data_IF_709716357608
#
_entry.id   IF_709716357608
#
_cell.length_a   1.000
_cell.length_b   1.000
_cell.length_c   1.000
_cell.angle_alpha   90.00
_cell.angle_beta   90.00
_cell.angle_gamma   90.00
#
_symmetry.space_group_name_H-M   'P 1'
#
loop_
_entity.id
_entity.type
_entity.pdbx_description
1 polymer ?
#
# COMPACT_ATOMS: atom_id res chain seq x y z
N UNK A 1 -11.25 -9.55 -12.46
CA UNK A 1 -9.95 -9.68 -13.28
C UNK A 1 -9.23 -10.90 -12.32
N UNK A 2 -8.08 -11.03 -12.66
CA UNK A 2 -6.72 -11.38 -11.79
C UNK A 2 -6.12 -10.54 -10.82
N UNK A 3 -6.17 -10.17 -9.71
CA UNK A 3 -5.17 -9.03 -8.83
C UNK A 3 -3.50 -9.49 -9.53
N UNK A 4 -3.08 -9.00 -10.13
CA UNK A 4 -1.48 -8.86 -9.97
C UNK A 4 -1.41 -8.87 -8.48
N UNK A 5 -0.58 -10.37 -8.60
CA UNK A 5 0.36 -10.24 -7.24
C UNK A 5 1.34 -9.82 -7.34
N UNK A 6 2.03 -8.33 -6.67
CA UNK A 6 2.91 -7.21 -6.87
C UNK A 6 3.47 -8.21 -5.70
N UNK A 7 3.27 -9.58 -5.65
CA UNK A 7 5.20 -10.33 -4.77
C UNK A 7 5.39 -11.11 -5.87
N UNK A 8 6.37 -10.89 -7.31
CA UNK A 8 7.17 -11.12 -7.60
C UNK A 8 8.17 -10.51 -7.42
N UNK A 9 9.59 -10.60 -6.63
CA UNK A 9 10.62 -10.26 -6.81
C UNK A 9 10.50 -8.60 -6.55
N UNK A 10 10.12 -8.11 -5.57
CA UNK A 10 10.79 -6.99 -4.62
C UNK A 10 12.56 -6.82 -4.96
N UNK A 11 12.75 -6.80 -5.84
CA UNK A 11 14.67 -6.71 -5.54
C UNK A 11 15.02 -4.55 -5.17
N UNK A 12 14.85 -4.48 -4.21
CA UNK A 12 14.97 -3.51 -3.40
C UNK A 12 16.82 -2.83 -4.09
N UNK A 13 17.09 -3.31 -4.71
CA UNK A 13 18.90 -3.28 -4.77
C UNK A 13 19.14 -1.85 -5.19
N UNK A 14 18.18 -1.19 -5.68
CA UNK A 14 18.82 0.14 -6.50
C UNK A 14 18.76 1.56 -5.74
N UNK A 15 18.39 1.10 -4.94
CA UNK A 15 18.26 2.66 -3.72
C UNK A 15 18.97 2.75 -2.66
N UNK A 16 20.16 2.98 -2.98
CA UNK A 16 21.27 3.85 -2.55
C UNK A 16 21.74 4.94 -2.16
N UNK A 17 21.57 5.75 -1.02
CA UNK A 17 22.48 6.86 -0.30
C UNK A 17 22.72 6.18 1.40
N UNK A 18 23.98 7.09 1.43
CA UNK A 18 24.66 6.65 2.36
C UNK A 18 24.37 7.07 3.40
N UNK A 19 23.92 5.96 4.89
CA UNK A 19 23.72 6.25 6.07
C UNK A 19 24.52 5.84 6.61
N UNK A 20 25.45 6.54 8.00
CA UNK A 20 26.46 5.68 8.64
C UNK A 20 25.89 4.81 10.24
N UNK A 21 26.48 3.88 10.67
CA UNK A 21 25.75 3.20 11.59
C UNK A 21 25.90 4.00 13.11
N UNK A 22 25.00 4.02 13.80
CA UNK A 22 24.89 4.25 15.08
C UNK A 22 24.42 5.49 15.51
N UNK A 23 23.42 6.49 14.91
CA UNK A 23 22.40 7.15 15.03
C UNK A 23 20.86 6.82 15.39
N UNK A 24 20.26 7.11 16.45
CA UNK A 24 18.94 6.44 16.05
C UNK A 24 18.15 7.25 15.10
N UNK A 25 17.58 6.14 14.37
CA UNK A 25 17.13 6.70 12.99
C UNK A 25 15.74 7.56 13.64
N UNK A 26 16.35 9.10 13.42
CA UNK A 26 15.14 10.17 13.33
C UNK A 26 14.46 10.03 11.95
N UNK A 27 13.42 8.53 12.01
CA UNK A 27 12.46 8.63 10.72
C UNK A 27 11.90 10.10 10.57
N UNK A 28 12.69 10.72 9.01
CA UNK A 28 11.93 12.19 8.56
C UNK A 28 11.19 11.33 8.12
N UNK A 29 9.69 11.61 8.67
CA UNK A 29 8.27 11.87 8.02
C UNK A 29 7.90 13.05 7.18
N UNK A 30 8.74 13.52 7.22
CA UNK A 30 8.09 15.27 5.99
C UNK A 30 7.78 14.69 4.84
N UNK A 31 6.34 14.93 4.72
CA UNK A 31 5.34 14.74 3.69
C UNK A 31 5.90 15.52 2.19
N UNK A 32 6.08 14.78 1.25
CA UNK A 32 5.91 15.44 -0.14
C UNK A 32 5.01 14.81 -0.99
N UNK A 33 4.61 15.68 -1.38
CA UNK A 33 3.51 15.42 -2.90
C UNK A 33 4.00 14.63 -3.48
N UNK A 34 3.09 13.43 -3.78
CA UNK A 34 3.28 12.58 -5.08
C UNK A 34 1.95 12.35 -6.14
N UNK A 35 2.14 12.43 -7.25
CA UNK A 35 1.43 12.42 -8.14
C UNK A 35 0.92 11.24 -8.49
N UNK A 36 -0.08 10.17 -8.95
CA UNK A 36 -0.40 8.91 -8.87
C UNK A 36 -1.25 8.78 -10.32
N UNK A 37 -0.51 8.13 -10.98
CA UNK A 37 -1.83 7.44 -12.44
C UNK A 37 -1.73 8.63 -13.20
N UNK A 38 -0.56 9.22 -13.80
CA UNK A 38 -0.14 10.16 -14.49
C UNK A 38 -0.54 12.08 -13.93
N UNK A 39 -1.07 11.95 -12.41
CA UNK A 39 -1.50 13.13 -11.99
C UNK A 39 -2.46 13.14 -12.24
N UNK A 40 -3.89 12.03 -12.05
CA UNK A 40 -5.30 11.67 -12.48
C UNK A 40 -5.68 11.84 -10.37
N UNK A 41 -4.51 11.45 -9.72
CA UNK A 41 -4.64 11.47 -8.53
C UNK A 41 -3.53 11.76 -7.62
N UNK A 42 -3.19 11.69 -6.21
CA UNK A 42 -2.75 12.23 -5.46
C UNK A 42 -2.50 12.26 -4.14
N UNK A 43 -1.27 12.17 -3.29
CA UNK A 43 -1.61 12.06 -2.28
C UNK A 43 0.00 12.70 -1.58
N UNK A 44 0.26 12.78 -0.25
CA UNK A 44 1.52 13.02 0.40
C UNK A 44 2.21 11.96 1.07
N UNK A 45 3.73 11.56 0.63
CA UNK A 45 4.07 10.50 1.37
C UNK A 45 5.56 10.94 2.12
N UNK A 46 5.83 10.30 2.77
CA UNK A 46 7.00 11.12 3.88
C UNK A 46 8.72 10.84 2.42
N UNK A 47 9.53 11.78 1.90
CA UNK A 47 10.98 12.28 1.19
C UNK A 47 11.29 10.91 1.55
N UNK A 48 11.45 10.12 1.92
CA UNK A 48 12.26 8.88 2.23
C UNK A 48 11.51 7.60 1.68
N UNK A 49 10.13 7.72 0.81
CA UNK A 49 9.83 6.71 0.01
C UNK A 49 9.63 7.11 -1.41
N UNK A 50 10.38 6.01 -1.63
CA UNK A 50 10.79 6.39 -3.01
C UNK A 50 9.99 5.57 -4.13
N UNK A 51 9.53 5.54 -5.38
CA UNK A 51 8.77 5.28 -6.41
C UNK A 51 9.53 4.12 -7.49
N UNK A 52 9.13 2.86 -7.27
CA UNK A 52 9.22 1.81 -7.74
C UNK A 52 8.89 1.57 -9.11
N UNK A 53 8.50 2.95 -9.95
CA UNK A 53 8.45 2.81 -11.33
C UNK A 53 9.76 3.28 -12.01
N UNK A 54 9.95 3.97 -11.00
CA UNK A 54 11.72 4.32 -11.60
C UNK A 54 12.63 3.52 -11.52
N UNK A 55 13.03 1.86 -11.41
CA UNK A 55 13.64 0.71 -11.05
C UNK A 55 12.87 -0.43 -12.10
N UNK A 56 11.42 -0.18 -12.08
CA UNK A 56 10.72 -1.83 -12.86
C UNK A 56 9.85 -1.58 -13.19
N UNK A 57 8.97 -1.91 -14.65
CA UNK A 57 7.92 -1.32 -14.68
C UNK A 57 6.73 -1.87 -13.45
N UNK A 58 5.63 -1.66 -13.49
CA UNK A 58 4.37 -1.70 -12.67
C UNK A 58 3.34 -1.69 -13.30
N UNK A 59 1.96 -2.58 -13.06
CA UNK A 59 0.94 -2.59 -13.94
C UNK A 59 0.56 -0.52 -13.67
N UNK A 60 -0.05 -0.36 -14.61
CA UNK A 60 -0.90 0.74 -15.21
C UNK A 60 -2.02 1.30 -13.85
N UNK A 61 -2.52 0.16 -13.03
CA UNK A 61 -3.64 0.31 -12.29
C UNK A 61 -2.98 0.35 -11.06
N UNK A 62 -1.80 -0.03 -10.39
CA UNK A 62 -1.06 0.04 -9.43
C UNK A 62 0.36 1.15 -9.70
N UNK A 63 0.36 1.79 -7.97
CA UNK A 63 0.99 2.91 -7.76
C UNK A 63 2.29 2.08 -6.51
N UNK A 64 3.62 1.96 -6.53
CA UNK A 64 4.08 1.66 -5.46
C UNK A 64 5.37 2.36 -4.83
N UNK A 65 5.29 2.33 -3.78
CA UNK A 65 6.40 3.51 -3.06
C UNK A 65 6.92 2.42 -2.22
N UNK A 66 8.45 2.75 -1.67
CA UNK A 66 8.96 2.00 -0.82
C UNK A 66 9.98 2.97 -0.22
N UNK A 67 10.22 2.51 1.30
CA UNK A 67 11.60 2.74 1.88
C UNK A 67 12.57 1.44 2.08
N UNK A 68 13.36 1.28 2.04
CA UNK A 68 13.95 0.17 1.49
C UNK A 68 14.61 0.34 3.09
N UNK A 69 15.24 1.40 3.83
CA UNK A 69 15.87 1.52 4.90
C UNK A 69 15.21 0.54 6.59
N UNK A 70 13.85 0.71 5.99
CA UNK A 70 12.87 -0.17 7.04
C UNK A 70 12.25 -1.04 6.17
N UNK A 71 12.41 -1.42 5.45
CA UNK A 71 11.67 -2.04 4.92
C UNK A 71 10.22 -2.28 4.75
N UNK A 72 9.59 -0.62 4.66
CA UNK A 72 8.18 -0.19 4.64
C UNK A 72 7.87 -0.15 3.42
N UNK A 73 6.72 -0.62 2.50
CA UNK A 73 6.22 0.51 1.13
C UNK A 73 4.52 0.72 1.47
N UNK A 74 3.92 1.59 0.53
CA UNK A 74 3.45 1.98 0.25
C UNK A 74 2.78 1.50 -0.83
N UNK A 75 1.50 0.86 -1.03
CA UNK A 75 0.68 0.69 -2.53
C UNK A 75 -1.14 1.71 -2.83
N UNK A 76 -0.86 2.16 -3.62
CA UNK A 76 -2.47 2.35 -4.56
C UNK A 76 -2.37 1.78 -5.33
N UNK A 77 -3.86 0.78 -5.22
CA UNK A 77 -4.26 0.57 -6.17
C UNK A 77 -5.60 0.19 -6.71
N UNK A 78 -5.99 0.82 -7.85
CA UNK A 78 -7.33 0.54 -8.50
C UNK A 78 -7.57 -0.83 -9.07
N UNK A 79 -9.27 -1.33 -8.17
CA UNK A 79 -9.69 -2.64 -8.34
C UNK A 79 -11.19 -2.74 -9.11
N UNK A 80 -11.38 -3.63 -9.47
CA UNK A 80 -13.08 -4.00 -9.65
C UNK A 80 -13.72 -3.91 -8.73
N UNK A 81 -14.53 -3.23 -8.60
CA UNK A 81 -15.45 -3.03 -7.64
C UNK A 81 -16.14 -4.37 -7.46
N UNK A 82 -16.04 -4.67 -5.72
CA UNK A 82 -16.88 -5.84 -5.34
C UNK A 82 -17.84 -6.43 -4.98
N UNK A 83 -18.88 -7.04 -5.22
CA UNK A 83 -20.09 -7.05 -4.91
C UNK A 83 -19.96 -7.68 -3.28
N UNK A 84 -19.79 -7.13 -2.35
CA UNK A 84 -19.53 -6.95 -1.31
C UNK A 84 -19.96 -6.03 -0.24
N UNK A 85 -20.84 -6.03 0.96
CA UNK A 85 -21.56 -5.00 1.11
C UNK A 85 -20.24 -3.94 1.87
N UNK A 86 -20.32 -2.78 2.09
CA UNK A 86 -19.66 -1.91 2.40
C UNK A 86 -18.49 -1.68 3.42
N UNK A 87 -19.10 -2.44 5.00
CA UNK A 87 -18.80 -2.59 6.01
C UNK A 87 -17.85 -3.73 6.01
N UNK A 88 -17.51 -4.85 4.97
CA UNK A 88 -17.09 -5.76 5.01
C UNK A 88 -16.18 -5.90 3.45
N UNK A 89 -15.83 -4.57 2.72
CA UNK A 89 -15.11 -4.12 1.52
C UNK A 89 -13.78 -4.60 2.74
N UNK A 90 -13.18 -3.89 3.42
CA UNK A 90 -12.29 -3.56 3.70
C UNK A 90 -11.50 -4.97 4.68
N UNK A 91 -12.58 -5.89 5.00
CA UNK A 91 -12.08 -7.25 5.15
C UNK A 91 -11.83 -8.24 4.45
N UNK A 92 -12.63 -7.50 3.25
CA UNK A 92 -12.72 -8.81 1.88
C UNK A 92 -11.86 -8.51 1.56
N UNK A 93 -10.68 -7.40 1.22
CA UNK A 93 -9.40 -7.17 0.91
C UNK A 93 -8.50 -7.53 1.20
N UNK A 94 -8.22 -7.23 2.63
CA UNK A 94 -7.82 -7.49 3.59
C UNK A 94 -7.02 -8.92 3.24
N UNK A 95 -8.22 -9.86 3.70
CA UNK A 95 -7.70 -11.03 2.97
C UNK A 95 -7.20 -11.96 1.79
N UNK A 96 -8.04 -11.18 0.35
CA UNK A 96 -7.63 -10.81 -0.72
C UNK A 96 -6.36 -10.93 -1.32
N UNK A 97 -5.67 -9.68 -0.11
CA UNK A 97 -4.05 -9.62 -0.26
C UNK A 97 -3.29 -10.91 0.67
N UNK A 98 -3.64 -11.09 1.66
CA UNK A 98 -3.12 -12.12 2.21
C UNK A 98 -2.82 -13.63 1.60
N UNK A 99 -4.03 -13.95 0.95
CA UNK A 99 -4.13 -14.97 0.06
C UNK A 99 -3.30 -15.06 -1.04
N UNK A 100 -3.37 -13.66 -1.57
CA UNK A 100 -2.42 -13.66 -2.82
C UNK A 100 -1.24 -12.93 -2.65
N UNK A 101 -0.86 -12.81 -1.09
CA UNK A 101 0.84 -12.53 -0.67
C UNK A 101 1.55 -14.38 0.09
N UNK A 102 0.71 -15.61 -0.27
CA UNK A 102 0.87 -16.10 0.09
C UNK A 102 1.06 -16.44 2.14
N UNK A 103 0.22 -15.68 2.18
CA UNK A 103 0.38 -15.49 4.04
C UNK A 103 0.43 -16.87 4.93
N UNK A 104 1.08 -16.87 5.59
CA UNK A 104 0.92 -18.29 6.13
C UNK A 104 0.32 -18.23 7.44
N UNK A 105 -0.31 -17.11 8.41
CA UNK A 105 -0.96 -16.64 9.47
C UNK A 105 -1.42 -15.36 8.66
N UNK A 106 -2.92 -14.66 9.47
CA UNK A 106 -3.40 -13.10 9.33
C UNK A 106 -4.30 -12.79 10.15
N UNK A 107 -4.02 -12.04 10.82
CA UNK A 107 -5.10 -11.60 12.04
C UNK A 107 -5.17 -9.97 11.85
N UNK A 108 -6.58 -10.01 11.93
CA UNK A 108 -7.15 -8.89 11.86
C UNK A 108 -7.22 -7.79 13.32
N UNK A 109 -7.16 -7.07 13.72
CA UNK A 109 -7.13 -5.65 14.63
C UNK A 109 -8.00 -5.20 14.96
N UNK A 110 -8.18 -4.53 14.19
CA UNK A 110 -9.36 -3.41 13.89
C UNK A 110 -9.68 -2.95 12.70
N UNK A 111 -11.09 -2.37 12.26
CA UNK A 111 -11.74 -2.26 11.00
C UNK A 111 -12.74 -1.06 11.49
N UNK A 112 -12.52 0.06 11.32
CA UNK A 112 -12.58 1.52 11.12
C UNK A 112 -13.37 2.06 9.89
N UNK A 113 -14.69 2.55 9.92
CA UNK A 113 -15.38 2.87 8.66
C UNK A 113 -14.81 4.73 9.13
N UNK A 114 -14.22 5.27 7.92
CA UNK A 114 -13.37 6.88 8.00
C UNK A 114 -14.99 7.78 7.54
N UNK A 115 -14.93 8.86 7.80
CA UNK A 115 -15.17 9.81 7.65
C UNK A 115 -15.06 10.85 6.60
N UNK A 116 -15.91 11.97 5.67
CA UNK A 116 -15.09 12.78 5.02
C UNK A 116 -14.07 13.72 5.65
N UNK A 117 -14.12 14.10 6.79
CA UNK A 117 -13.08 14.56 7.25
C UNK A 117 -11.66 14.26 7.59
N UNK A 118 -11.35 12.37 7.26
CA UNK A 118 -10.90 11.97 7.34
C UNK A 118 -9.82 11.55 5.90
N UNK A 119 -11.04 11.65 5.11
CA UNK A 119 -10.13 11.70 3.83
C UNK A 119 -11.17 13.06 2.92
N UNK A 120 -10.87 14.34 3.09
CA UNK A 120 -11.07 15.69 2.30
C UNK A 120 -11.18 15.55 1.57
N UNK A 121 -10.04 14.92 0.54
CA UNK A 121 -10.30 14.75 -0.88
C UNK A 121 -11.13 14.01 -2.16
N UNK A 122 -12.21 13.65 -1.20
CA UNK A 122 -12.59 12.80 -2.13
C UNK A 122 -14.95 13.25 -1.83
N UNK A 123 -15.31 12.64 -2.55
CA UNK A 123 -16.64 12.95 -2.23
C UNK A 123 -17.21 12.18 -1.28
N UNK A 124 -18.46 13.24 -0.40
CA UNK A 124 -18.52 12.98 1.05
C UNK A 124 -19.55 11.36 1.28
N UNK A 125 -19.86 10.82 -0.06
CA UNK A 125 -20.87 9.99 -0.14
C UNK A 125 -19.99 8.89 0.00
N UNK A 126 -18.85 9.13 -0.90
CA UNK A 126 -17.93 7.14 -0.97
C UNK A 126 -17.22 6.98 0.52
N UNK A 127 -17.80 5.86 0.25
CA UNK A 127 -17.84 4.97 1.58
C UNK A 127 -16.30 4.67 2.00
N UNK A 128 -15.67 4.83 3.25
CA UNK A 128 -14.31 4.43 3.12
C UNK A 128 -14.08 3.61 4.13
N UNK A 129 -13.52 2.11 4.34
CA UNK A 129 -13.12 1.27 5.11
C UNK A 129 -11.60 1.70 5.53
N UNK A 130 -11.02 1.56 6.78
CA UNK A 130 -10.12 1.24 7.79
C UNK A 130 -9.64 0.06 8.34
N UNK A 131 -8.68 -1.22 7.57
CA UNK A 131 -8.49 -2.19 7.82
C UNK A 131 -7.13 -2.22 8.71
N UNK A 132 -7.09 -2.56 10.38
CA UNK A 132 -5.37 -2.95 11.01
C UNK A 132 -5.45 -3.82 11.03
N UNK A 133 -4.53 -5.06 10.53
CA UNK A 133 -4.08 -5.94 10.40
C UNK A 133 -2.54 -6.47 10.50
N UNK A 134 -1.61 -7.54 10.65
CA UNK A 134 -0.66 -8.46 10.59
C UNK A 134 -1.24 -9.73 9.50
N UNK A 135 -0.01 -9.60 9.30
CA UNK A 135 0.10 -11.06 8.36
C UNK A 135 1.54 -11.60 8.40
N UNK A 136 1.52 -12.56 8.56
CA UNK A 136 3.10 -13.66 8.51
C UNK A 136 3.03 -13.88 7.24
N UNK A 137 4.50 -13.50 5.97
CA UNK A 137 4.58 -13.75 5.01
C UNK A 137 5.83 -14.34 4.42
N UNK A 138 6.47 -15.26 3.53
CA UNK A 138 8.10 -15.15 2.93
C UNK A 138 7.97 -14.53 1.36
N UNK A 139 9.00 -13.80 1.32
CA UNK A 139 8.97 -13.24 0.17
C UNK A 139 9.40 -14.45 -0.95
N UNK A 140 8.44 -15.08 -2.08
CA UNK A 140 8.38 -15.80 -2.85
C UNK A 140 8.50 -17.05 -2.07
N UNK A 141 9.55 -18.04 -2.88
CA UNK A 141 9.80 -19.55 -2.57
C UNK A 141 10.69 -19.82 -0.92
N UNK A 142 11.13 -18.62 -0.37
CA UNK A 142 12.23 -18.99 0.54
C UNK A 142 11.30 -20.22 1.59
N UNK A 143 10.02 -20.41 1.45
CA UNK A 143 9.39 -20.90 3.05
C UNK A 143 9.24 -20.58 3.84
N UNK A 144 8.45 -21.38 4.72
CA UNK A 144 8.28 -20.96 6.26
C UNK A 144 9.30 -20.76 7.34
N UNK A 145 10.61 -21.07 6.68
CA UNK A 145 12.28 -20.07 7.54
C UNK A 145 12.22 -18.64 7.68
N UNK A 146 11.65 -17.96 6.61
CA UNK A 146 11.94 -16.57 6.28
C UNK A 146 10.68 -15.84 6.28
N UNK A 147 9.85 -16.31 7.36
CA UNK A 147 9.03 -15.40 7.61
C UNK A 147 8.90 -14.16 8.13
N UNK A 148 8.29 -13.07 7.82
CA UNK A 148 8.52 -11.68 8.37
C UNK A 148 6.70 -11.62 8.98
N UNK A 149 6.86 -11.09 10.13
CA UNK A 149 5.79 -10.82 10.44
C UNK A 149 5.61 -8.90 10.03
N UNK A 150 4.60 -8.35 9.44
CA UNK A 150 4.15 -7.38 8.86
C UNK A 150 2.62 -6.64 8.94
N UNK A 151 2.64 -5.63 9.48
CA UNK A 151 1.22 -4.85 9.57
C UNK A 151 1.22 -4.47 8.60
N UNK A 152 -0.15 -4.49 8.34
CA UNK A 152 -1.51 -3.92 7.45
C UNK A 152 -1.90 -2.76 7.54
N UNK A 153 -1.86 -1.72 6.82
CA UNK A 153 -2.93 -0.80 6.91
C UNK A 153 -3.57 -0.43 6.04
N UNK A 154 -4.95 -1.12 5.55
CA UNK A 154 -5.51 -0.71 3.90
C UNK A 154 -6.66 0.45 4.89
N UNK A 155 -6.79 0.75 3.49
CA UNK A 155 -7.93 1.95 3.27
C UNK A 155 -8.61 1.28 2.06
N UNK A 156 -10.08 1.04 1.79
CA UNK A 156 -10.38 0.77 0.70
C UNK A 156 -11.40 2.02 0.89
N UNK A 157 -11.35 2.83 -0.64
CA UNK A 157 -12.47 3.69 -1.34
C UNK A 157 -13.46 2.97 -1.89
N UNK A 158 -14.39 2.91 -1.74
CA UNK A 158 -15.39 2.20 -2.56
C UNK A 158 -16.27 3.52 -3.58
N UNK A 159 -15.85 3.05 -5.12
CA UNK A 159 -16.38 3.94 -6.00
C UNK A 159 -17.58 3.05 -7.37
N UNK A 160 -18.75 2.67 -6.75
CA UNK A 160 -19.74 2.22 -7.09
C UNK A 160 -20.14 2.81 -8.55
N UNK A 161 -20.15 4.23 -8.55
CA UNK A 161 -20.30 4.88 -9.97
C UNK A 161 -19.60 4.97 -11.21
N UNK A 162 -18.35 4.54 -10.64
CA UNK A 162 -17.28 3.71 -11.92
C UNK A 162 -16.83 2.39 -12.07
N UNK A 163 -17.80 1.72 -11.33
CA UNK A 163 -17.29 0.08 -11.25
C UNK A 163 -16.16 -0.07 -10.43
N UNK A 164 -15.65 0.92 -9.66
CA UNK A 164 -14.00 0.68 -9.47
C UNK A 164 -13.78 0.85 -7.68
N UNK A 165 -12.78 0.03 -6.80
CA UNK A 165 -12.67 0.14 -5.57
C UNK A 165 -11.21 0.98 -5.58
N UNK A 166 -10.67 1.87 -5.13
CA UNK A 166 -9.41 2.60 -4.63
C UNK A 166 -8.45 1.87 -3.00
N UNK A 167 -7.43 1.00 -3.29
CA UNK A 167 -6.67 0.57 -2.34
C UNK A 167 -5.93 1.24 -2.34
N UNK A 168 -5.66 1.47 -0.42
CA UNK A 168 -4.37 2.35 -0.33
C UNK A 168 -3.74 1.28 0.85
N UNK A 169 -2.53 0.52 0.46
CA UNK A 169 -1.74 -0.29 1.40
C UNK A 169 -0.54 0.31 1.94
N UNK A 170 -0.43 0.60 3.87
CA UNK A 170 0.71 1.01 4.08
C UNK A 170 1.18 -0.58 4.60
N UNK A 171 2.36 -1.31 4.38
CA UNK A 171 2.93 -2.44 4.90
C UNK A 171 4.15 -1.99 5.68
N UNK A 172 4.02 -2.22 7.11
CA UNK A 172 5.28 -1.78 8.08
C UNK A 172 5.48 -2.95 8.66
N UNK A 173 6.77 -3.62 8.82
CA UNK A 173 7.20 -4.32 9.14
C UNK A 173 7.38 -4.55 10.73
N UNK A 174 6.96 -5.68 11.41
CA UNK A 174 7.17 -5.60 12.62
C UNK A 174 8.57 -6.69 13.31
N UNK A 175 8.31 -7.40 12.80
CA UNK A 175 9.95 -8.52 12.28
C UNK A 175 9.76 -8.90 11.24
N UNK A 176 11.63 -8.95 11.13
CA UNK A 176 12.29 -10.02 9.97
C UNK A 176 13.09 -10.75 9.91
N UNK A 177 12.93 -11.80 9.27
CA UNK A 177 13.52 -13.13 9.74
C UNK A 177 15.32 -13.18 9.14
N UNK A 178 15.90 -13.43 9.91
CA UNK A 178 17.22 -13.60 9.55
C UNK A 178 17.63 -14.05 8.08
N UNK A 179 16.57 -14.80 7.72
CA UNK A 179 16.72 -15.79 6.46
C UNK A 179 15.82 -14.86 5.27
N UNK A 180 15.19 -13.63 5.75
CA UNK A 180 14.61 -12.82 4.64
C UNK A 180 15.50 -12.19 3.63
N UNK A 181 14.96 -11.96 2.33
CA UNK A 181 15.93 -10.96 1.81
C UNK A 181 15.73 -10.07 2.13
N UNK A 182 14.82 -9.07 3.04
CA UNK A 182 14.74 -7.84 3.55
C UNK A 182 15.87 -7.81 4.63
N UNK A 183 16.63 -8.65 5.46
CA UNK A 183 17.59 -8.87 6.13
C UNK A 183 18.38 -8.00 6.18
N UNK A 184 18.82 -8.30 4.66
CA UNK A 184 20.14 -7.70 4.05
C UNK A 184 20.20 -6.19 4.25
N UNK A 185 19.39 -5.58 4.06
CA UNK A 185 19.55 -4.25 4.15
C UNK A 185 18.40 -3.41 5.29
N UNK A 186 17.22 -4.19 5.59
CA UNK A 186 16.56 -3.03 6.83
C UNK A 186 17.18 -3.98 8.32
N UNK A 187 17.97 -4.90 8.00
CA UNK A 187 18.46 -6.06 9.37
C UNK A 187 17.53 -6.38 9.50
N UNK A 188 17.50 -7.79 10.33
CA UNK A 188 17.50 -8.82 10.82
C UNK A 188 16.24 -8.17 12.15
N UNK A 189 15.45 -9.21 13.17
CA UNK A 189 14.78 -9.12 14.16
C UNK A 189 13.64 -7.49 14.31
N UNK A 190 13.56 -7.59 15.24
CA UNK A 190 12.19 -6.50 15.59
C UNK A 190 12.58 -5.32 15.06
N UNK A 191 11.18 -4.66 14.26
CA UNK A 191 11.35 -3.16 13.36
C UNK A 191 10.16 -2.35 14.86
N UNK A 192 10.74 -0.90 15.26
CA UNK A 192 9.79 -0.25 15.18
C UNK A 192 8.84 0.74 14.59
N UNK A 193 9.73 0.46 13.45
CA UNK A 193 8.20 1.74 12.29
C UNK A 193 7.24 1.56 12.48
N UNK A 194 6.57 -0.01 12.53
CA UNK A 194 5.41 0.17 12.33
C UNK A 194 4.55 0.41 13.66
N UNK A 195 5.21 0.83 14.94
CA UNK A 195 4.00 1.80 16.34
C UNK A 195 3.83 3.07 15.53
N UNK A 196 4.62 3.63 14.62
CA UNK A 196 4.11 5.29 14.01
C UNK A 196 3.13 5.25 13.08
N UNK A 197 3.57 3.98 12.17
CA UNK A 197 2.45 3.74 10.97
C UNK A 197 1.39 3.74 10.89
N UNK A 198 0.30 3.96 11.69
CA UNK A 198 -0.97 4.19 12.15
C UNK A 198 -1.34 6.02 12.41
N UNK A 199 -0.31 6.25 12.66
CA UNK A 199 -0.37 7.69 12.66
C UNK A 199 0.30 8.42 11.06
N UNK A 200 0.69 7.77 10.42
CA UNK A 200 1.58 8.15 9.34
C UNK A 200 0.40 8.10 8.44
N UNK A 201 -0.16 6.77 8.20
CA UNK A 201 -1.24 6.14 7.51
C UNK A 201 -2.18 7.52 7.08
N UNK A 202 -2.79 7.92 8.50
CA UNK A 202 -3.67 8.78 8.85
C UNK A 202 -3.50 9.55 7.86
N UNK A 203 -2.11 10.30 8.49
CA UNK A 203 -2.00 12.07 7.17
C UNK A 203 -1.63 11.71 6.31
N UNK A 204 -0.90 10.54 5.38
CA UNK A 204 -1.01 10.26 4.06
C UNK A 204 -3.03 9.70 3.66
N UNK A 205 -3.70 9.57 4.13
CA UNK A 205 -5.27 9.32 3.52
C UNK A 205 -5.77 10.59 3.66
N UNK A 206 -5.56 11.51 4.70
CA UNK A 206 -6.38 12.60 4.88
C UNK A 206 -5.80 13.87 3.72
N UNK A 207 -4.46 13.32 2.86
CA UNK A 207 -4.13 14.10 1.92
C UNK A 207 -4.38 13.69 0.70
N UNK A 208 -5.24 12.10 0.28
CA UNK A 208 -5.82 11.96 -0.77
C UNK A 208 -6.87 12.01 -1.76
N UNK A 209 -6.57 12.82 -2.77
CA UNK A 209 -7.38 13.21 -3.85
C UNK A 209 -7.21 12.64 -5.22
N UNK A 210 -8.43 12.67 -5.57
CA UNK A 210 -8.87 12.46 -7.13
C UNK A 210 -9.39 13.91 -7.62
N UNK A 211 -8.48 14.20 -8.75
CA UNK A 211 -8.43 15.22 -9.64
C UNK A 211 -8.86 15.19 -10.57
N UNK A 212 -8.86 14.08 -11.32
CA UNK A 212 -9.39 13.55 -12.82
C UNK A 212 -10.06 12.21 -13.01
N UNK A 213 -11.36 12.27 -12.67
CA UNK A 213 -12.32 10.86 -12.76
C UNK A 213 -12.55 10.09 -14.05
N UNK A 214 -11.94 10.62 -15.12
CA UNK A 214 -11.62 9.86 -16.39
C UNK A 214 -10.90 9.02 -15.88
N UNK A 215 -9.82 8.86 -14.97
CA UNK A 215 -9.05 7.80 -14.20
C UNK A 215 -10.02 6.58 -14.72
N UNK A 216 -10.99 6.25 -14.21
CA UNK A 216 -11.82 5.15 -14.80
C UNK A 216 -12.76 5.06 -15.50
N UNK A 217 -12.41 6.07 -16.21
CA UNK A 217 -13.01 5.52 -17.81
C UNK A 217 -11.69 5.03 -18.51
N UNK A 218 -12.48 3.48 -18.67
CA UNK A 218 -11.39 2.99 -19.33
C UNK A 218 -10.96 2.74 -20.98
N UNK A 219 -10.24 3.16 -21.58
CA UNK A 219 -9.71 3.50 -22.62
C UNK A 219 -10.54 2.82 -23.89
N UNK A 220 -11.61 4.22 -23.92
CA UNK A 220 -12.62 3.35 -25.39
C UNK A 220 -11.70 4.04 -26.80
N UNK A 221 -10.56 4.37 -26.74
CA UNK A 221 -10.38 5.19 -27.59
C UNK A 221 -10.52 4.52 -29.00
N UNK A 222 -11.58 4.30 -29.38
CA UNK A 222 -12.16 3.56 -30.64
C UNK A 222 -13.83 4.19 -31.10
N UNK A 223 -13.98 4.81 -31.35
CA UNK A 223 -15.21 5.11 -32.58
C UNK A 223 -16.51 6.42 -32.23
N UNK A 224 -15.91 7.85 -32.48
CA UNK A 224 -17.10 8.50 -32.57
C UNK A 224 -18.93 8.19 -33.22
N UNK A 225 -19.52 9.03 -32.94
CA UNK A 225 -21.11 8.57 -33.14
C UNK A 225 -21.12 8.66 -34.85
N UNK A 226 -21.81 7.66 -35.76
CA UNK A 226 -22.52 7.72 -36.54
C UNK A 226 -24.05 7.10 -36.84
#
# INVERSE_FOLDING_TARGET
MKALAVSRRLHLWECRRAVRPGAPLMIDDTLVPRQLFGGAASLWLPQRFADISDFRPIPDHQEVFADANVDQSLVVEIVEHQPVADSEAGAFFFQDQAQHNEAAHTQMDEVHQLGPADMPGLPAECYRGLVVGQQLVAKGRQGTSALNKVQVLLCCVRLPHVGSDVLITLNSPIFISERSAAAEHAGAGYKGVHLTAPALFRQILATFSIADWGLFDGGDGGGAPQ
#
